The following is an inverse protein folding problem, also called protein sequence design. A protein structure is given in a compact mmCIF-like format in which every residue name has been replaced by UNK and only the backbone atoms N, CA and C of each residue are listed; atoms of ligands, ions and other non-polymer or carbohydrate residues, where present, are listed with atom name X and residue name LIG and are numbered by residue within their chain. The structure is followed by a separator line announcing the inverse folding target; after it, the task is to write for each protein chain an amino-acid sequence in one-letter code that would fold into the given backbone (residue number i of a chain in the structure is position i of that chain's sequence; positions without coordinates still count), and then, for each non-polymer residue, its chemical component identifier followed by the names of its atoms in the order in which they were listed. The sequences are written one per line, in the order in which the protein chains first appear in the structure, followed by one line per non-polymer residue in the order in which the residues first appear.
data_IF_782367273868
#
_entry.id   IF_782367273868
#
_cell.length_a   1.000
_cell.length_b   1.000
_cell.length_c   1.000
_cell.angle_alpha   90.00
_cell.angle_beta   90.00
_cell.angle_gamma   90.00
#
_symmetry.space_group_name_H-M   'P 1'
#
loop_
_entity.id
_entity.type
_entity.pdbx_description
1 polymer ?
#
# COMPACT_ATOMS: atom_id res chain seq x y z
N UNK A 1 -2.17 -2.94 -0.55
CA UNK A 1 -1.80 -4.32 -1.20
C UNK A 1 -1.03 -5.57 -0.44
N UNK A 2 -1.28 -6.50 -0.63
CA UNK A 2 -0.66 -7.85 0.28
C UNK A 2 -1.30 -9.31 -0.10
N UNK A 3 -0.62 -10.32 0.38
CA UNK A 3 -1.05 -11.36 0.02
C UNK A 3 -0.82 -12.14 1.50
N UNK A 4 -2.01 -13.15 2.06
CA UNK A 4 -3.60 -12.67 1.69
C UNK A 4 -3.70 -11.41 2.88
N UNK A 5 -4.90 -10.84 2.12
CA UNK A 5 -5.15 -9.57 2.22
C UNK A 5 -6.94 -9.10 2.53
N UNK A 6 -7.28 -10.40 2.29
CA UNK A 6 -9.11 -10.78 2.54
C UNK A 6 -9.12 -10.19 4.24
N UNK A 7 -8.35 -10.21 5.22
CA UNK A 7 -9.26 -10.07 6.23
C UNK A 7 -8.15 -8.85 7.16
N UNK A 8 -8.19 -7.49 5.83
CA UNK A 8 -7.43 -6.27 6.11
C UNK A 8 -8.78 -5.53 6.52
N UNK A 9 -8.55 -4.84 7.68
CA UNK A 9 -9.62 -4.14 7.66
C UNK A 9 -9.49 -2.23 7.39
N UNK A 10 -8.26 -2.20 7.02
CA UNK A 10 -7.99 -0.71 5.99
C UNK A 10 -8.53 -0.33 5.23
N UNK A 11 -9.19 -1.01 4.52
CA UNK A 11 -10.52 -0.18 3.59
C UNK A 11 -11.51 0.46 4.63
N UNK A 12 -12.46 -0.47 5.79
CA UNK A 12 -13.20 -0.02 6.28
C UNK A 12 -12.98 1.43 6.86
N UNK A 13 -11.84 1.44 8.09
CA UNK A 13 -10.46 2.91 8.72
C UNK A 13 -10.81 3.65 7.68
N UNK A 14 -10.28 3.76 6.57
CA UNK A 14 -9.88 4.49 5.59
C UNK A 14 -11.25 5.27 5.00
N UNK A 15 -12.32 4.36 4.76
CA UNK A 15 -13.61 4.75 4.12
C UNK A 15 -14.22 5.60 5.40
N UNK A 16 -14.03 5.66 6.92
CA UNK A 16 -14.90 6.16 7.86
C UNK A 16 -13.78 7.26 7.87
N UNK A 17 -12.82 7.50 7.86
CA UNK A 17 -11.94 8.35 7.79
C UNK A 17 -12.44 9.77 6.41
N UNK A 18 -12.62 9.25 5.25
CA UNK A 18 -12.90 10.02 4.19
C UNK A 18 -14.51 10.48 4.64
N UNK A 19 -15.24 9.73 4.90
CA UNK A 19 -16.42 9.94 5.60
C UNK A 19 -16.53 10.81 6.17
N UNK A 20 -15.65 11.44 7.35
CA UNK A 20 -15.53 11.83 8.48
C UNK A 20 -14.93 13.27 8.18
N UNK A 21 -13.94 13.63 7.60
CA UNK A 21 -12.91 14.31 7.10
C UNK A 21 -13.86 15.29 5.97
N UNK A 22 -14.91 14.72 4.93
CA UNK A 22 -15.41 14.88 3.83
C UNK A 22 -14.46 14.75 2.54
N UNK A 23 -13.71 13.83 2.53
CA UNK A 23 -12.40 13.74 1.57
C UNK A 23 -12.80 12.74 0.51
N UNK A 24 -13.24 12.98 -0.56
CA UNK A 24 -13.34 12.16 -1.21
C UNK A 24 -12.26 10.66 -1.61
N UNK A 25 -11.91 9.82 -1.32
CA UNK A 25 -11.06 8.85 -0.90
C UNK A 25 -11.85 7.58 -1.24
N UNK A 26 -11.26 6.62 -2.29
CA UNK A 26 -11.52 5.31 -2.71
C UNK A 26 -10.46 4.27 -1.52
N UNK A 27 -10.65 3.68 -1.07
CA UNK A 27 -9.61 2.79 -0.53
C UNK A 27 -10.06 1.74 -0.79
N UNK A 28 -9.13 0.25 -1.40
CA UNK A 28 -9.39 -1.55 -1.51
C UNK A 28 -7.93 -2.18 -1.51
N UNK A 29 -8.63 -3.09 -1.27
CA UNK A 29 -7.84 -4.39 -1.16
C UNK A 29 -7.43 -4.44 -2.48
N UNK A 30 -6.27 -5.20 -2.44
CA UNK A 30 -5.14 -5.84 -3.68
C UNK A 30 -4.47 -6.67 -3.38
N UNK A 31 -4.92 -7.97 -3.80
CA UNK A 31 -4.24 -9.04 -3.80
C UNK A 31 -3.30 -9.40 -4.77
N UNK A 32 -2.19 -9.65 -4.71
CA UNK A 32 -0.81 -9.28 -5.51
C UNK A 32 0.13 -10.41 -5.32
N UNK A 33 0.91 -11.23 -6.25
CA UNK A 33 1.52 -12.42 -5.64
C UNK A 33 3.45 -11.43 -5.52
N UNK A 34 3.82 -12.02 -5.11
CA UNK A 34 5.06 -11.54 -4.82
C UNK A 34 5.82 -11.26 -6.60
N UNK A 35 5.26 -12.23 -6.94
CA UNK A 35 6.28 -12.16 -8.43
C UNK A 35 5.70 -10.64 -9.51
N UNK A 36 4.47 -10.35 -8.99
CA UNK A 36 3.81 -9.16 -9.53
C UNK A 36 3.78 -7.65 -8.70
N UNK A 37 4.58 -7.94 -7.90
CA UNK A 37 4.49 -7.00 -6.87
C UNK A 37 4.76 -5.33 -7.53
N UNK A 38 6.19 -5.32 -8.31
CA UNK A 38 6.47 -4.45 -9.20
C UNK A 38 5.89 -3.90 -9.62
N UNK A 39 5.40 -4.83 -10.98
CA UNK A 39 4.83 -4.15 -12.25
C UNK A 39 3.39 -3.68 -11.30
N UNK A 40 2.31 -4.20 -10.85
CA UNK A 40 1.24 -3.77 -9.95
C UNK A 40 1.65 -1.74 -9.35
N UNK A 41 2.95 -2.33 -8.40
CA UNK A 41 3.08 -0.48 -8.00
C UNK A 41 2.99 0.29 -9.00
N UNK A 42 3.45 -0.27 -9.96
CA UNK A 42 4.44 0.70 -11.06
C UNK A 42 2.46 1.26 -12.03
N UNK A 43 1.70 0.07 -12.03
CA UNK A 43 0.31 0.35 -12.87
C UNK A 43 -0.04 0.89 -11.81
N UNK A 44 -0.32 0.95 -10.85
CA UNK A 44 -1.38 1.27 -9.54
C UNK A 44 -0.95 2.96 -9.92
N UNK A 45 -0.02 3.31 -9.76
CA UNK A 45 0.43 4.70 -9.77
C UNK A 45 0.05 5.47 -11.17
N UNK A 46 0.60 4.49 -12.18
CA UNK A 46 0.62 4.87 -13.45
C UNK A 46 -1.17 4.91 -13.97
N UNK A 47 -2.11 4.27 -12.96
CA UNK A 47 -3.49 4.85 -13.63
C UNK A 47 -3.91 5.75 -12.56
N UNK A 48 -2.97 6.39 -11.78
CA UNK A 48 -3.14 7.35 -11.09
C UNK A 48 -3.36 7.64 -9.74
N UNK A 49 -3.07 6.33 -8.93
CA UNK A 49 -3.25 6.08 -7.56
C UNK A 49 -2.72 6.94 -6.29
N UNK A 50 -3.25 7.28 -5.84
CA UNK A 50 -2.37 8.83 -4.62
C UNK A 50 -1.45 7.91 -3.79
N UNK A 51 -1.74 6.75 -3.49
CA UNK A 51 -1.07 5.93 -2.29
C UNK A 51 -1.53 4.82 -2.19
N UNK A 52 -0.64 3.95 -1.18
CA UNK A 52 -0.76 2.50 -0.92
C UNK A 52 0.14 2.26 0.01
N UNK A 53 -1.04 1.66 1.11
CA UNK A 53 -0.48 0.57 2.27
C UNK A 53 0.00 -0.35 1.50
N UNK A 54 1.01 -0.98 2.58
CA UNK A 54 1.50 -2.59 2.18
C UNK A 54 1.51 -3.16 3.20
N UNK A 55 0.97 -4.16 3.26
CA UNK A 55 1.58 -5.60 4.27
C UNK A 55 1.94 -6.71 3.64
N UNK A 56 2.24 -7.71 4.79
CA UNK A 56 2.62 -9.19 3.92
C UNK A 56 1.91 -9.78 2.68
N UNK A 57 3.21 -10.13 2.38
CA UNK A 57 4.59 -10.56 2.37
C UNK A 57 5.82 -8.98 2.00
N UNK A 58 5.03 -8.33 1.28
CA UNK A 58 5.44 -7.12 0.50
C UNK A 58 6.51 -6.33 0.93
N UNK A 59 6.43 -5.65 2.71
CA UNK A 59 6.85 -4.67 3.14
C UNK A 59 8.60 -4.38 2.51
N UNK A 60 9.53 -5.72 2.53
CA UNK A 60 10.59 -5.53 1.70
C UNK A 60 10.69 -5.11 0.70
N UNK A 61 10.08 -5.51 -0.49
CA UNK A 61 10.12 -5.15 -1.56
C UNK A 61 9.28 -3.41 -1.84
N UNK A 62 8.44 -2.97 -1.19
CA UNK A 62 7.98 -1.46 -0.92
C UNK A 62 9.09 -0.72 -0.78
N UNK A 63 10.01 -1.20 0.31
CA UNK A 63 11.13 -0.46 0.81
C UNK A 63 11.96 -0.47 -0.52
N UNK A 64 12.64 -1.50 -0.96
CA UNK A 64 13.63 -1.79 -2.09
C UNK A 64 12.57 -0.64 -3.60
N UNK A 65 11.37 -0.66 -3.87
CA UNK A 65 10.88 0.15 -4.57
C UNK A 65 10.77 1.51 -4.72
N UNK A 66 10.90 1.97 -3.17
CA UNK A 66 10.96 3.30 -3.20
C UNK A 66 12.24 4.36 -3.45
N UNK A 67 11.93 5.83 -4.18
CA UNK A 67 13.22 6.53 -4.52
C UNK A 67 13.03 7.09 -2.86
N UNK A 68 12.40 7.42 -1.87
CA UNK A 68 12.94 7.88 -1.34
C UNK A 68 12.52 6.91 0.17
N UNK A 69 13.55 6.62 1.36
CA UNK A 69 12.77 6.30 2.53
C UNK A 69 13.14 7.01 3.90
N UNK A 70 11.96 7.00 4.86
CA UNK A 70 12.24 7.68 5.94
C UNK A 70 13.08 6.66 6.76
N UNK A 71 13.66 7.34 7.81
CA UNK A 71 14.78 7.11 8.79
C UNK A 71 14.48 5.59 9.56
N UNK A 72 12.56 5.72 9.38
CA UNK A 72 12.39 4.46 10.20
C UNK A 72 12.25 3.36 9.24
N UNK A 73 11.46 3.59 8.26
CA UNK A 73 12.34 2.25 7.18
C UNK A 73 13.12 1.75 6.68
N UNK A 74 14.19 2.96 6.25
CA UNK A 74 15.30 2.23 6.46
C UNK A 74 16.28 1.21 7.12
N UNK A 75 16.21 1.79 8.77
CA UNK A 75 16.18 1.14 9.91
C UNK A 75 15.38 -0.77 9.42
N UNK A 76 14.09 -0.27 9.28
CA UNK A 76 13.37 -1.48 9.19
C UNK A 76 13.82 -2.35 8.35
N UNK A 77 14.46 -1.95 7.33
CA UNK A 77 14.43 -2.57 5.64
C UNK A 77 13.12 -2.65 5.09
N UNK A 78 12.03 -1.90 5.73
CA UNK A 78 10.45 -2.64 5.09
C UNK A 78 9.30 -1.22 5.35
N UNK A 79 9.09 -0.87 3.87
CA UNK A 79 7.72 0.04 4.02
C UNK A 79 6.22 -0.14 4.45
N UNK A 80 5.51 0.10 5.00
CA UNK A 80 4.57 -0.15 4.76
C UNK A 80 3.11 0.73 4.61
N UNK A 81 3.62 2.21 4.19
CA UNK A 81 3.08 3.72 3.74
C UNK A 81 4.23 4.00 2.60
#
# INVERSE_FOLDING_TARGET
MGDPISHSKSPQIHSLFAQQTGEDLHYEKLQISVDNFAAEVAGFFGRGGGGLNITVPHKEAAFALADYASPRASLARAANT
#
